data_IF_315319739805
#
_entry.id   IF_315319739805
#
_cell.length_a   1.000
_cell.length_b   1.000
_cell.length_c   1.000
_cell.angle_alpha   90.00
_cell.angle_beta   90.00
_cell.angle_gamma   90.00
#
_symmetry.space_group_name_H-M   'P 1'
#
loop_
_entity.id
_entity.type
_entity.pdbx_description
1 polymer ?
#
# COMPACT_ATOMS: atom_id res chain seq x y z
N UNK A 1 12.13 -22.20 16.99
CA UNK A 1 11.42 -22.56 15.73
C UNK A 1 9.96 -22.93 15.50
N UNK A 2 9.14 -22.59 16.55
CA UNK A 2 7.82 -22.54 16.32
C UNK A 2 7.21 -21.49 15.50
N UNK A 3 7.79 -20.39 15.70
CA UNK A 3 7.11 -18.68 15.22
C UNK A 3 7.66 -19.01 13.64
N UNK A 4 8.53 -19.61 13.26
CA UNK A 4 9.24 -19.60 12.21
C UNK A 4 8.64 -20.98 11.17
N UNK A 5 7.86 -21.95 11.56
CA UNK A 5 6.77 -22.85 11.35
C UNK A 5 5.45 -22.59 10.99
N UNK A 6 5.25 -21.67 11.93
CA UNK A 6 4.02 -21.38 12.14
C UNK A 6 3.50 -20.21 10.96
N UNK A 7 4.66 -19.55 10.60
CA UNK A 7 4.81 -18.63 9.80
C UNK A 7 4.68 -18.64 8.49
N UNK A 8 5.29 -20.04 8.13
CA UNK A 8 5.42 -20.79 6.80
C UNK A 8 4.25 -21.16 6.53
N UNK A 9 3.37 -22.34 7.70
CA UNK A 9 1.76 -22.60 7.06
C UNK A 9 1.02 -21.15 6.65
N UNK A 10 0.82 -20.88 7.34
CA UNK A 10 0.00 -19.18 6.91
C UNK A 10 0.23 -18.89 5.72
N UNK A 11 1.48 -18.77 5.56
CA UNK A 11 1.98 -17.93 4.00
C UNK A 11 1.30 -19.06 2.88
N UNK A 12 2.00 -20.79 3.55
CA UNK A 12 1.27 -21.54 2.43
C UNK A 12 -0.45 -21.58 1.79
N UNK A 13 -1.20 -21.04 2.97
CA UNK A 13 -1.95 -20.94 2.68
C UNK A 13 -2.80 -19.61 2.65
N UNK A 14 -1.98 -18.64 1.77
CA UNK A 14 -2.51 -17.49 1.09
C UNK A 14 -3.09 -17.65 -0.12
N UNK A 15 -3.84 -16.88 -0.73
CA UNK A 15 -3.66 -16.40 -2.38
C UNK A 15 -2.73 -16.51 -3.15
N UNK A 16 -2.09 -17.32 -4.01
CA UNK A 16 -0.44 -16.68 -4.94
C UNK A 16 -1.25 -16.76 -6.42
N UNK A 17 -0.35 -15.51 -7.04
CA UNK A 17 -0.13 -15.60 -8.42
C UNK A 17 0.55 -16.05 -8.43
N UNK A 18 0.96 -16.50 -9.91
CA UNK A 18 2.50 -16.58 -10.71
C UNK A 18 3.04 -14.95 -10.89
N UNK A 19 3.82 -14.28 -11.17
CA UNK A 19 4.43 -13.39 -11.99
C UNK A 19 5.97 -13.89 -12.67
N UNK A 20 5.48 -13.30 -14.07
CA UNK A 20 6.85 -13.36 -14.83
C UNK A 20 7.81 -12.29 -14.61
N UNK A 21 8.95 -13.14 -14.68
CA UNK A 21 10.11 -11.73 -14.24
C UNK A 21 10.65 -11.44 -15.28
N UNK A 22 10.45 -10.11 -15.67
CA UNK A 22 11.20 -9.04 -16.43
C UNK A 22 12.18 -8.98 -16.38
N UNK A 23 12.98 -9.01 -15.86
CA UNK A 23 14.35 -8.92 -15.68
C UNK A 23 14.90 -10.73 -15.31
N UNK A 24 15.43 -11.27 -16.37
CA UNK A 24 15.98 -12.96 -16.49
C UNK A 24 17.19 -13.09 -15.35
N UNK A 25 17.86 -11.96 -14.51
CA UNK A 25 19.16 -11.68 -14.18
C UNK A 25 18.23 -11.78 -12.42
N UNK A 26 17.16 -11.81 -11.91
CA UNK A 26 16.64 -11.43 -10.99
C UNK A 26 15.73 -13.23 -10.49
N UNK A 27 17.19 -13.90 -10.37
CA UNK A 27 17.09 -14.90 -9.34
C UNK A 27 16.34 -15.20 -8.16
N UNK A 28 14.93 -15.75 -8.39
CA UNK A 28 14.27 -15.80 -7.00
C UNK A 28 15.33 -16.54 -6.41
N UNK A 29 15.68 -16.33 -5.20
CA UNK A 29 15.82 -17.17 -3.99
C UNK A 29 16.84 -18.43 -4.20
N UNK A 30 17.99 -17.95 -4.34
CA UNK A 30 18.89 -17.98 -3.04
C UNK A 30 19.32 -17.20 -2.27
N UNK A 31 19.10 -16.56 -1.38
CA UNK A 31 19.86 -15.46 -0.64
C UNK A 31 20.74 -16.02 0.68
N UNK A 32 22.11 -15.98 0.17
CA UNK A 32 22.91 -16.50 1.33
C UNK A 32 21.79 -15.64 2.74
N UNK A 33 22.75 -15.50 3.54
CA UNK A 33 22.15 -14.82 4.58
C UNK A 33 23.29 -13.88 4.87
N UNK A 34 22.95 -12.35 4.12
CA UNK A 34 23.74 -11.56 4.29
C UNK A 34 23.70 -10.92 2.82
N UNK A 35 23.34 -11.28 1.45
CA UNK A 35 23.39 -10.83 -0.01
C UNK A 35 22.20 -10.41 0.07
N UNK A 36 21.39 -9.44 0.71
CA UNK A 36 19.69 -8.80 0.68
C UNK A 36 20.06 -8.19 -0.76
N UNK A 37 20.15 -7.88 -1.61
CA UNK A 37 19.78 -7.05 -2.93
C UNK A 37 18.66 -6.37 -2.74
N UNK A 38 18.83 -4.83 -3.60
CA UNK A 38 17.58 -4.28 -3.54
C UNK A 38 16.60 -5.10 -4.00
N UNK A 39 15.21 -4.74 -3.69
CA UNK A 39 14.28 -5.33 -3.90
C UNK A 39 13.11 -4.42 -4.14
N UNK A 40 11.95 -4.33 -5.01
CA UNK A 40 10.80 -3.59 -5.71
C UNK A 40 9.61 -5.00 -5.39
N UNK A 41 8.91 -3.98 -4.74
CA UNK A 41 7.64 -4.90 -4.60
C UNK A 41 6.41 -3.76 -5.36
N UNK A 42 5.87 -4.76 -6.14
CA UNK A 42 4.20 -4.01 -6.85
C UNK A 42 3.35 -4.11 -5.96
N UNK A 43 2.98 -3.20 -5.01
CA UNK A 43 1.48 -2.81 -4.13
C UNK A 43 0.36 -2.50 -4.75
N UNK A 44 -0.61 -3.14 -5.24
CA UNK A 44 -1.61 -2.96 -5.62
C UNK A 44 -3.28 -2.50 -4.68
N UNK A 45 -3.57 -1.79 -4.48
CA UNK A 45 -4.83 -1.82 -4.08
C UNK A 45 -6.23 -2.26 -4.73
N UNK A 46 -6.92 -3.64 -3.89
CA UNK A 46 -8.17 -3.64 -4.71
C UNK A 46 -9.54 -3.87 -3.51
N UNK A 47 -10.14 -3.67 -4.40
CA UNK A 47 -12.26 -2.60 -3.53
C UNK A 47 -12.63 -4.00 -3.14
N UNK A 48 -12.58 -4.80 -2.28
CA UNK A 48 -13.13 -5.89 -1.49
C UNK A 48 -13.99 -5.37 -0.16
N UNK A 49 -14.86 -4.97 -0.16
CA UNK A 49 -16.01 -4.07 1.12
C UNK A 49 -16.24 -5.35 1.82
N UNK A 50 -16.02 -6.45 1.55
CA UNK A 50 -16.78 -7.89 1.95
C UNK A 50 -16.91 -7.43 3.73
N UNK A 51 -15.87 -6.85 4.43
CA UNK A 51 -15.68 -6.75 5.93
C UNK A 51 -15.93 -5.18 6.79
N UNK A 52 -16.61 -4.60 5.77
CA UNK A 52 -17.25 -3.26 5.86
C UNK A 52 -18.61 -3.63 6.68
N UNK A 53 -18.94 -3.24 7.58
CA UNK A 53 -20.58 -3.24 7.77
C UNK A 53 -21.28 -2.32 7.33
N UNK A 54 -22.23 -2.68 7.13
CA UNK A 54 -23.11 -1.76 6.26
C UNK A 54 -23.62 -0.58 6.89
N UNK A 55 -23.69 -0.82 8.32
CA UNK A 55 -24.16 0.27 9.22
C UNK A 55 -22.55 1.05 9.59
N UNK A 56 -21.69 0.88 8.96
CA UNK A 56 -20.39 1.69 9.32
C UNK A 56 -20.55 2.92 9.03
N UNK A 57 -20.54 4.10 9.42
CA UNK A 57 -20.01 5.47 9.45
C UNK A 57 -19.53 5.70 7.78
N UNK A 58 -18.89 5.11 7.76
CA UNK A 58 -17.76 4.87 6.31
C UNK A 58 -18.29 3.95 4.95
N UNK A 59 -19.01 3.38 5.37
CA UNK A 59 -19.91 2.38 4.40
C UNK A 59 -19.82 2.92 2.72
N UNK A 60 -20.69 4.37 2.89
CA UNK A 60 -20.87 5.13 1.65
C UNK A 60 -19.67 5.37 1.29
N UNK A 61 -18.80 5.90 1.39
CA UNK A 61 -17.25 6.05 0.77
C UNK A 61 -17.05 4.57 0.03
N UNK A 62 -17.80 3.43 0.20
CA UNK A 62 -17.56 2.62 -0.84
C UNK A 62 -18.41 1.78 -1.68
N UNK A 63 -18.96 2.68 -2.10
CA UNK A 63 -20.32 2.21 -3.19
C UNK A 63 -20.39 1.09 -3.40
N UNK A 64 -21.27 1.16 -4.05
CA UNK A 64 -22.28 -0.42 -4.96
C UNK A 64 -21.71 -0.59 -6.30
N UNK A 65 -20.10 -1.42 -6.22
CA UNK A 65 -19.33 -1.90 -7.30
C UNK A 65 -19.24 -3.20 -7.81
N UNK A 66 -20.85 -3.98 -7.57
CA UNK A 66 -20.97 -5.09 -8.08
C UNK A 66 -20.93 -5.46 -9.92
N UNK A 67 -21.05 -4.10 -10.43
CA UNK A 67 -21.39 -3.95 -11.94
C UNK A 67 -19.82 -2.91 -12.97
N UNK A 68 -19.04 -2.59 -12.37
CA UNK A 68 -17.78 -2.28 -13.10
C UNK A 68 -16.59 -2.89 -13.10
N UNK A 69 -16.64 -4.54 -12.61
CA UNK A 69 -14.90 -4.54 -12.83
C UNK A 69 -14.09 -4.37 -11.81
N UNK A 70 -13.35 -5.24 -10.97
CA UNK A 70 -12.13 -5.05 -9.78
C UNK A 70 -11.60 -3.94 -10.34
N UNK A 71 -11.26 -3.18 -9.98
CA UNK A 71 -10.42 -2.20 -10.47
C UNK A 71 -8.94 -1.28 -9.62
N UNK A 72 -7.65 -1.41 -9.66
CA UNK A 72 -6.98 -0.46 -8.69
C UNK A 72 -6.92 0.77 -8.35
N UNK A 73 -7.30 1.35 -7.36
CA UNK A 73 -6.92 2.65 -6.79
C UNK A 73 -6.08 3.34 -6.44
N UNK A 74 -4.95 2.29 -6.26
CA UNK A 74 -3.63 2.50 -5.79
C UNK A 74 -2.72 1.54 -6.28
N UNK A 75 -1.65 2.02 -7.05
CA UNK A 75 -0.65 1.34 -7.81
C UNK A 75 0.59 2.11 -7.52
N UNK A 76 1.09 1.27 -6.45
CA UNK A 76 2.58 2.01 -6.12
C UNK A 76 3.59 0.96 -6.37
N UNK A 77 4.99 1.22 -6.18
CA UNK A 77 6.32 0.23 -5.89
C UNK A 77 7.09 1.14 -4.86
N UNK A 78 7.16 -0.12 -4.28
CA UNK A 78 8.12 0.05 -2.83
C UNK A 78 9.45 -0.41 -2.95
N UNK A 79 10.70 -0.39 -3.09
CA UNK A 79 11.98 0.09 -3.10
C UNK A 79 12.48 -0.08 -1.72
N UNK A 80 13.09 -1.06 -1.25
CA UNK A 80 13.46 -1.92 -0.10
C UNK A 80 15.37 -2.32 -0.99
N UNK A 81 15.80 -1.04 0.04
CA UNK A 81 17.52 -1.78 -0.55
C UNK A 81 18.32 -2.22 0.82
N UNK A 82 18.38 -3.25 1.52
CA UNK A 82 19.07 -3.46 3.01
C UNK A 82 20.16 -3.31 2.95
N UNK A 83 21.19 -3.08 2.04
CA UNK A 83 22.73 -3.23 2.17
C UNK A 83 22.71 -1.61 2.23
N UNK A 84 21.78 -0.73 1.64
CA UNK A 84 22.30 1.10 1.98
C UNK A 84 21.25 1.14 3.20
N UNK A 85 20.69 0.48 3.89
CA UNK A 85 19.70 0.75 4.79
C UNK A 85 18.36 1.80 4.28
N UNK A 86 18.10 2.07 2.79
CA UNK A 86 16.99 2.74 2.60
C UNK A 86 15.59 2.41 1.88
N UNK A 87 14.92 3.05 2.13
CA UNK A 87 13.53 2.61 1.41
C UNK A 87 13.15 3.80 0.59
N UNK A 88 12.19 3.58 -0.57
CA UNK A 88 11.16 4.66 -1.16
C UNK A 88 9.67 3.66 -1.34
N UNK A 89 9.08 4.99 -1.86
CA UNK A 89 7.77 4.28 -1.84
C UNK A 89 7.90 5.69 -3.61
N UNK A 90 7.05 5.13 -4.86
CA UNK A 90 6.73 5.37 -6.06
C UNK A 90 5.61 5.34 -6.54
N UNK A 91 4.28 6.12 -6.59
CA UNK A 91 3.25 5.45 -6.78
C UNK A 91 2.54 5.90 -8.34
N UNK A 92 1.93 5.20 -8.99
CA UNK A 92 1.70 5.66 -10.16
C UNK A 92 0.21 6.30 -10.15
N UNK A 93 -0.32 7.24 -10.12
CA UNK A 93 -1.64 8.24 -10.76
C UNK A 93 -2.40 6.98 -11.33
N UNK A 94 -3.15 6.91 -10.90
CA UNK A 94 -4.09 5.36 -11.64
C UNK A 94 -5.08 5.49 -12.85
N UNK A 95 -5.16 6.90 -13.64
CA UNK A 95 -5.45 7.35 -14.62
C UNK A 95 -4.19 8.37 -15.37
N UNK A 96 -2.82 7.54 -15.18
CA UNK A 96 -1.94 7.95 -15.55
C UNK A 96 -1.99 7.16 -17.23
N UNK A 97 -1.57 8.20 -18.19
CA UNK A 97 -1.62 7.40 -19.55
C UNK A 97 -0.16 6.79 -20.05
N UNK A 98 -0.37 5.59 -20.44
CA UNK A 98 0.68 4.64 -20.81
C UNK A 98 0.43 3.89 -21.86
N UNK A 99 2.11 3.52 -22.47
CA UNK A 99 2.07 2.39 -23.72
C UNK A 99 1.38 1.55 -23.17
N UNK A 100 0.56 0.35 -23.71
CA UNK A 100 -0.07 -0.75 -23.47
C UNK A 100 0.91 -2.10 -23.11
N UNK A 101 1.42 -2.69 -22.52
CA UNK A 101 2.61 -3.70 -22.38
C UNK A 101 1.85 -4.87 -23.85
N UNK A 102 3.16 -4.40 -24.61
CA UNK A 102 3.02 -5.75 -25.72
C UNK A 102 2.23 -4.82 -26.77
N UNK A 103 2.10 -3.64 -26.64
CA UNK A 103 1.51 -3.19 -28.01
C UNK A 103 2.16 -1.98 -28.35
N UNK A 104 1.67 -1.01 -29.19
CA UNK A 104 1.35 0.33 -29.27
C UNK A 104 0.59 1.38 -28.82
N UNK A 105 -0.99 0.76 -28.28
CA UNK A 105 -1.89 1.31 -27.96
C UNK A 105 -1.40 2.44 -26.09
N UNK A 106 -2.32 3.33 -26.37
CA UNK A 106 -1.87 3.95 -24.84
C UNK A 106 -3.35 3.96 -24.22
N UNK A 107 -2.72 4.28 -23.18
CA UNK A 107 -4.30 3.99 -22.19
C UNK A 107 -4.30 4.29 -20.81
N UNK A 108 -5.08 4.24 -19.94
CA UNK A 108 -4.85 4.41 -18.43
C UNK A 108 -3.76 3.31 -17.82
N UNK A 109 -3.11 3.46 -16.73
CA UNK A 109 -2.33 2.35 -16.38
C UNK A 109 -3.49 1.27 -15.80
N UNK A 110 -4.44 1.98 -14.58
CA UNK A 110 -5.11 1.05 -13.96
C UNK A 110 -5.61 -0.22 -15.06
N UNK A 111 -5.97 0.13 -16.21
CA UNK A 111 -6.78 -0.57 -17.24
C UNK A 111 -5.83 -2.20 -17.17
N UNK A 112 -4.70 -1.97 -16.92
CA UNK A 112 -3.85 -3.36 -16.68
C UNK A 112 -3.71 -4.39 -15.24
N UNK A 113 -4.41 -4.00 -14.51
CA UNK A 113 -4.83 -4.45 -12.99
C UNK A 113 -5.56 -5.34 -13.36
N UNK A 114 -5.06 -6.83 -13.27
CA UNK A 114 -5.49 -7.77 -12.90
C UNK A 114 -5.10 -8.53 -11.11
N UNK A 115 -5.62 -8.56 -10.59
CA UNK A 115 -5.62 -8.53 -9.18
C UNK A 115 -4.92 -10.32 -9.31
N UNK A 116 -5.49 -11.36 -10.22
CA UNK A 116 -4.90 -12.92 -10.62
C UNK A 116 -3.75 -13.19 -11.42
N UNK A 117 -3.55 -12.64 -12.16
CA UNK A 117 -2.45 -11.94 -13.24
C UNK A 117 -2.18 -10.56 -13.43
N UNK A 118 -1.32 -10.39 -12.91
CA UNK A 118 -0.54 -8.74 -12.44
C UNK A 118 0.51 -8.69 -13.59
N UNK A 119 0.37 -9.89 -14.37
CA UNK A 119 1.97 -9.62 -15.06
C UNK A 119 1.68 -8.42 -16.48
N UNK A 120 0.39 -8.32 -16.68
CA UNK A 120 0.01 -6.76 -17.73
C UNK A 120 0.69 -5.87 -17.06
N UNK A 121 0.31 -5.07 -15.91
CA UNK A 121 0.59 -4.37 -15.10
C UNK A 121 2.07 -4.18 -14.83
N UNK A 122 2.70 -5.08 -14.54
CA UNK A 122 4.51 -5.14 -14.25
C UNK A 122 4.93 -4.77 -15.35
N UNK A 123 4.74 -6.17 -16.70
CA UNK A 123 5.49 -5.45 -17.87
C UNK A 123 4.92 -4.31 -18.70
N UNK A 124 3.86 -3.35 -18.39
CA UNK A 124 3.81 -1.93 -18.40
C UNK A 124 4.36 -0.93 -17.89
N UNK A 125 4.62 -1.31 -16.43
CA UNK A 125 5.76 -0.68 -15.59
C UNK A 125 7.29 -0.43 -15.97
N UNK A 126 7.57 -1.74 -16.16
CA UNK A 126 9.35 -2.23 -16.81
C UNK A 126 9.06 -1.44 -18.13
N UNK A 127 7.93 -1.76 -18.84
CA UNK A 127 8.42 -1.21 -20.50
C UNK A 127 8.57 0.38 -20.33
N UNK A 128 7.33 0.98 -19.65
CA UNK A 128 7.19 2.40 -20.16
C UNK A 128 8.43 3.44 -18.95
N UNK A 129 8.69 2.70 -17.90
CA UNK A 129 9.72 3.18 -17.02
C UNK A 129 11.00 2.42 -16.53
N UNK A 130 11.11 1.43 -17.26
CA UNK A 130 12.36 0.69 -16.55
C UNK A 130 12.29 0.03 -15.03
N UNK A 131 11.28 0.31 -14.47
CA UNK A 131 11.20 -0.34 -13.09
C UNK A 131 10.95 -1.87 -13.00
N UNK A 132 11.69 -3.00 -12.48
CA UNK A 132 11.39 -4.14 -12.83
C UNK A 132 10.66 -4.49 -11.57
N UNK A 133 9.88 -5.36 -11.25
CA UNK A 133 9.11 -5.81 -10.43
C UNK A 133 9.78 -7.28 -9.87
N UNK A 134 10.34 -7.53 -8.41
CA UNK A 134 10.42 -8.90 -7.88
C UNK A 134 9.43 -9.39 -7.16
N UNK A 135 8.34 -8.48 -6.47
CA UNK A 135 7.46 -8.90 -5.58
C UNK A 135 6.06 -8.25 -6.20
N UNK A 136 5.08 -9.01 -6.06
CA UNK A 136 3.51 -8.59 -6.31
C UNK A 136 2.94 -8.70 -4.84
N UNK A 137 2.43 -7.99 -4.45
CA UNK A 137 1.37 -7.91 -3.47
C UNK A 137 0.16 -6.84 -4.30
N UNK A 138 -0.78 -7.77 -3.61
CA UNK A 138 -2.45 -7.36 -3.81
C UNK A 138 -3.01 -7.24 -1.99
N UNK A 139 -3.43 -5.92 -1.68
CA UNK A 139 -4.17 -5.77 -0.62
C UNK A 139 -5.49 -5.07 -0.71
N UNK A 140 -6.13 -5.97 -0.22
CA UNK A 140 -7.95 -5.79 -0.30
C UNK A 140 -8.39 -4.58 1.11
N UNK A 141 -9.05 -4.28 0.79
CA UNK A 141 -9.83 -3.10 2.31
C UNK A 141 -9.69 -4.28 3.20
N UNK A 142 -9.64 -5.34 3.48
CA UNK A 142 -10.36 -6.03 5.02
C UNK A 142 -8.33 -6.33 5.17
N UNK A 143 -7.38 -6.91 4.54
CA UNK A 143 -6.25 -6.95 4.68
C UNK A 143 -5.78 -5.65 5.57
N UNK A 144 -6.10 -4.73 4.64
CA UNK A 144 -5.71 -3.10 5.12
C UNK A 144 -6.42 -2.75 6.47
N UNK A 145 -7.47 -3.09 6.88
CA UNK A 145 -8.08 -2.80 8.31
C UNK A 145 -7.21 -3.43 9.47
N UNK A 146 -7.26 -5.03 9.41
CA UNK A 146 -6.55 -6.27 10.02
C UNK A 146 -5.10 -5.73 10.43
N UNK A 147 -3.94 -5.21 9.48
CA UNK A 147 -2.79 -4.43 9.27
C UNK A 147 -3.07 -3.29 10.15
N UNK A 148 -3.96 -2.47 10.16
CA UNK A 148 -3.82 -1.37 10.64
C UNK A 148 -4.21 -1.70 12.42
N UNK A 149 -5.32 -2.35 12.94
CA UNK A 149 -5.76 -3.04 14.10
C UNK A 149 -4.37 -3.69 14.83
N UNK A 150 -3.96 -4.82 13.59
CA UNK A 150 -3.03 -5.31 14.79
C UNK A 150 -1.81 -4.79 15.19
N UNK A 151 -1.45 -3.26 14.75
CA UNK A 151 -0.23 -2.38 15.06
C UNK A 151 -0.60 -1.25 15.95
N UNK A 152 -2.19 -1.41 16.23
CA UNK A 152 -2.73 -0.55 17.19
C UNK A 152 -2.84 0.90 16.47
N UNK A 153 -3.49 0.77 14.98
CA UNK A 153 -3.54 2.34 14.82
C UNK A 153 -2.26 3.28 14.50
N UNK A 154 -2.40 4.22 13.53
CA UNK A 154 -1.50 4.69 12.57
C UNK A 154 -2.14 6.17 13.56
N UNK A 155 -1.15 6.81 13.83
CA UNK A 155 -0.84 8.11 14.53
C UNK A 155 -0.81 9.26 13.10
N UNK A 156 -1.67 10.30 13.05
CA UNK A 156 -1.55 11.53 12.07
C UNK A 156 -1.65 12.33 12.80
N UNK A 157 -0.27 13.71 11.99
CA UNK A 157 -0.65 14.76 12.88
C UNK A 157 -2.13 15.74 12.00
N UNK A 158 -2.61 16.46 12.87
CA UNK A 158 -3.76 17.36 12.32
C UNK A 158 -3.54 18.43 12.74
N UNK A 159 -3.37 20.07 11.98
CA UNK A 159 -3.47 21.52 12.51
C UNK A 159 -4.60 21.38 12.35
N UNK A 160 -5.99 21.17 11.25
CA UNK A 160 -6.75 21.50 11.47
C UNK A 160 -7.81 20.46 11.61
N UNK A 161 -8.88 20.86 11.90
CA UNK A 161 -10.05 20.47 11.55
C UNK A 161 -10.12 19.69 9.93
N UNK A 162 -10.40 18.49 9.91
CA UNK A 162 -10.46 17.41 8.66
C UNK A 162 -11.65 17.09 8.44
N UNK A 163 -12.23 16.79 6.93
CA UNK A 163 -12.95 15.96 6.66
C UNK A 163 -13.20 15.36 4.82
N UNK A 164 -13.57 14.33 5.36
CA UNK A 164 -14.30 14.02 3.51
C UNK A 164 -15.66 13.63 3.66
N UNK A 165 -16.90 14.31 3.45
CA UNK A 165 -18.25 13.85 3.85
C UNK A 165 -18.48 12.74 2.55
N UNK A 166 -18.12 12.51 1.71
CA UNK A 166 -17.88 11.41 0.74
C UNK A 166 -17.40 10.16 0.91
N UNK A 167 -16.52 10.15 1.89
CA UNK A 167 -16.40 8.85 2.22
C UNK A 167 -16.51 8.44 4.07
N UNK A 168 -17.14 9.57 4.64
CA UNK A 168 -17.06 9.44 5.62
C UNK A 168 -16.00 10.14 6.93
N UNK A 169 -15.05 9.75 6.42
CA UNK A 169 -13.60 10.70 7.23
C UNK A 169 -13.71 11.97 8.15
N UNK A 170 -13.62 11.96 9.05
CA UNK A 170 -13.55 13.15 10.61
C UNK A 170 -12.63 13.41 11.01
N UNK A 171 -11.88 14.25 11.58
CA UNK A 171 -11.31 14.50 12.51
C UNK A 171 -11.67 16.30 12.96
N UNK A 172 -12.29 16.08 13.92
CA UNK A 172 -13.31 16.97 14.22
C UNK A 172 -12.45 18.38 15.60
N UNK A 173 -11.66 18.01 15.41
CA UNK A 173 -10.31 18.44 16.73
C UNK A 173 -9.58 19.07 16.12
N UNK A 174 -8.63 20.68 16.06
CA UNK A 174 -7.24 20.82 15.72
C UNK A 174 -6.11 20.78 16.36
N UNK A 175 -5.06 20.30 15.73
CA UNK A 175 -3.88 20.65 16.74
C UNK A 175 -3.90 19.16 17.53
N UNK A 176 -4.41 18.23 17.12
CA UNK A 176 -4.07 17.15 17.67
C UNK A 176 -2.82 15.91 16.37
N UNK A 177 -2.75 15.16 17.10
CA UNK A 177 -2.07 13.49 16.17
C UNK A 177 -3.52 12.41 16.51
N UNK A 178 -3.97 12.34 15.61
CA UNK A 178 -4.77 11.20 15.66
C UNK A 178 -4.50 10.05 14.91
N UNK A 179 -5.55 9.27 16.14
CA UNK A 179 -4.92 7.68 15.97
C UNK A 179 -6.36 6.83 14.81
N UNK A 180 -5.61 6.59 13.68
CA UNK A 180 -6.44 5.70 12.81
C UNK A 180 -6.88 4.44 12.91
N UNK A 181 -7.78 3.93 13.45
CA UNK A 181 -8.43 2.14 13.78
C UNK A 181 -8.86 2.02 11.64
N UNK A 182 -8.98 0.51 11.96
CA UNK A 182 -9.44 0.21 10.70
C UNK A 182 -9.76 0.58 9.46
N UNK A 183 -11.59 1.20 9.85
CA UNK A 183 -12.54 1.27 8.99
C UNK A 183 -12.01 3.28 8.29
N UNK A 184 -11.85 3.88 9.16
CA UNK A 184 -11.60 5.32 9.68
C UNK A 184 -10.30 5.40 9.15
N UNK A 185 -9.13 4.80 8.87
CA UNK A 185 -8.23 4.72 7.97
C UNK A 185 -8.24 4.77 6.66
N UNK A 186 -9.03 3.49 6.04
CA UNK A 186 -9.33 3.73 4.82
C UNK A 186 -10.50 4.47 4.53
N UNK A 187 -11.03 5.70 5.27
CA UNK A 187 -11.68 6.11 4.56
C UNK A 187 -11.22 7.53 4.50
N UNK A 188 -10.30 7.78 5.27
CA UNK A 188 -9.00 8.33 5.51
C UNK A 188 -8.22 8.69 3.74
N UNK A 189 -7.56 7.13 3.67
CA UNK A 189 -6.81 6.74 2.86
C UNK A 189 -7.35 7.06 1.75
N UNK A 190 -8.44 6.59 1.48
CA UNK A 190 -9.79 6.83 0.09
C UNK A 190 -9.80 8.11 -0.02
N UNK A 191 -9.84 9.11 0.95
CA UNK A 191 -10.42 10.69 0.99
C UNK A 191 -10.13 11.58 -0.11
N UNK A 192 -10.59 11.91 -1.75
CA UNK A 192 -10.84 12.97 -2.82
C UNK A 192 -11.31 13.86 -2.53
N UNK A 193 -12.06 14.49 -1.87
CA UNK A 193 -12.71 15.31 -1.34
C UNK A 193 -12.85 15.97 0.33
N UNK A 194 -11.50 16.19 0.41
CA UNK A 194 -10.66 16.17 1.25
C UNK A 194 -10.57 18.12 1.51
N UNK A 195 -11.44 18.03 3.24
CA UNK A 195 -11.38 19.65 3.44
C UNK A 195 -10.90 19.84 4.96
N UNK A 196 -10.43 21.01 4.87
CA UNK A 196 -10.20 21.40 6.26
C UNK A 196 -10.53 22.52 6.77
N UNK A 197 -10.66 22.76 7.72
CA UNK A 197 -11.39 23.85 8.46
C UNK A 197 -10.18 25.36 8.17
N UNK A 198 -10.38 26.36 7.50
CA UNK A 198 -9.74 27.01 7.85
C UNK A 198 -10.39 28.44 8.93
N UNK A 199 -9.49 28.07 10.15
CA UNK A 199 -10.14 29.02 11.40
C UNK A 199 -9.72 30.66 11.23
N UNK A 200 -9.34 31.08 10.50
CA UNK A 200 -8.80 32.73 9.79
C UNK A 200 -10.45 33.14 9.09
N UNK A 201 -10.66 31.90 7.99
CA UNK A 201 -12.20 32.60 7.53
C UNK A 201 -13.46 32.21 7.96
N UNK A 202 -13.17 31.33 9.00
CA UNK A 202 -14.64 30.74 9.55
C UNK A 202 -15.31 29.80 8.59
N UNK A 203 -14.91 28.88 7.72
CA UNK A 203 -14.92 28.03 6.66
C UNK A 203 -14.26 27.19 6.44
N UNK A 204 -14.90 25.79 5.97
CA UNK A 204 -14.44 24.65 5.36
C UNK A 204 -13.53 24.80 3.86
N UNK A 205 -12.18 24.66 3.52
CA UNK A 205 -11.54 24.50 2.03
C UNK A 205 -11.87 23.13 2.13
N UNK A 206 -11.82 23.12 0.49
CA UNK A 206 -11.49 21.82 -0.27
C UNK A 206 -10.22 22.09 -0.63
N UNK A 207 -9.46 20.59 -0.58
CA UNK A 207 -8.35 20.51 -1.17
C UNK A 207 -8.30 20.33 -2.40
N UNK A 208 -7.68 21.67 -3.57
CA UNK A 208 -7.42 21.63 -4.92
C UNK A 208 -6.94 20.20 -5.40
N UNK A 209 -5.84 19.37 -4.91
CA UNK A 209 -5.41 18.35 -5.22
C UNK A 209 -5.65 17.22 -5.24
N UNK A 210 -6.97 17.13 -5.12
CA UNK A 210 -7.51 15.97 -5.61
C UNK A 210 -7.42 14.73 -5.47
N UNK A 211 -7.03 14.02 -6.55
CA UNK A 211 -6.15 12.72 -6.65
C UNK A 211 -4.79 12.62 -6.14
N UNK A 212 -4.28 13.61 -6.19
CA UNK A 212 -2.60 14.03 -5.91
C UNK A 212 -2.55 14.17 -4.31
N UNK A 213 -3.37 14.99 -3.92
CA UNK A 213 -3.78 15.31 -2.55
C UNK A 213 -3.74 13.29 -1.79
N UNK A 214 -4.79 13.26 -2.44
CA UNK A 214 -5.05 11.61 -2.08
C UNK A 214 -3.88 10.84 -2.11
N UNK A 215 -2.54 10.62 -2.83
CA UNK A 215 -1.48 9.72 -2.88
C UNK A 215 -0.85 10.54 -2.17
N UNK A 216 -0.42 11.87 -2.12
CA UNK A 216 0.36 12.46 -0.80
C UNK A 216 -0.03 11.92 0.69
N UNK A 217 -0.88 11.92 0.65
CA UNK A 217 -1.97 10.95 2.08
C UNK A 217 -1.42 10.01 1.97
N UNK A 218 -1.85 8.71 1.10
CA UNK A 218 -1.29 7.47 1.28
C UNK A 218 -0.27 7.50 1.64
N UNK A 219 1.11 8.08 0.91
CA UNK A 219 2.58 7.48 1.21
C UNK A 219 3.30 7.99 2.16
N UNK A 220 2.09 9.09 3.03
CA UNK A 220 2.55 9.77 4.37
C UNK A 220 1.84 8.50 5.49
N UNK A 221 0.64 8.21 4.93
CA UNK A 221 0.02 6.75 5.97
C UNK A 221 0.87 5.90 6.06
N UNK A 222 1.48 5.83 4.51
CA UNK A 222 2.35 4.27 4.71
C UNK A 222 3.36 4.17 5.22
N UNK A 223 4.35 5.51 5.42
CA UNK A 223 5.13 5.77 6.02
C UNK A 223 5.08 5.41 7.29
N UNK A 224 4.39 5.99 7.66
CA UNK A 224 3.97 5.75 9.32
C UNK A 224 3.84 4.59 9.77
N UNK A 225 2.70 3.76 9.22
CA UNK A 225 2.50 2.23 9.03
C UNK A 225 3.58 1.84 9.50
N UNK A 226 4.76 1.84 8.18
CA UNK A 226 6.40 1.11 8.02
C UNK A 226 6.67 1.03 9.46
N UNK A 227 7.23 2.85 10.07
CA UNK A 227 7.01 3.24 11.06
C UNK A 227 6.41 2.50 12.24
N UNK A 228 5.51 2.64 12.32
CA UNK A 228 4.74 1.66 13.47
C UNK A 228 5.00 0.19 13.63
N UNK A 229 4.91 -0.65 12.53
CA UNK A 229 4.74 -1.83 12.41
C UNK A 229 6.96 -2.37 12.98
N UNK A 230 7.42 -0.90 12.40
CA UNK A 230 9.11 -1.65 12.52
C UNK A 230 9.17 -1.41 13.97
N UNK A 231 8.67 -0.30 14.88
CA UNK A 231 9.05 -0.03 16.43
C UNK A 231 7.92 -1.28 17.13
N UNK A 232 7.02 -1.84 16.69
CA UNK A 232 6.59 -2.81 17.29
C UNK A 232 7.18 -4.13 17.31
N UNK A 233 7.33 -4.27 16.41
CA UNK A 233 8.69 -5.70 15.71
C UNK A 233 10.22 -5.45 16.58
N UNK A 234 10.43 -4.64 16.80
CA UNK A 234 11.37 -4.32 18.06
C UNK A 234 11.40 -4.65 18.76
N UNK A 235 10.11 -4.08 19.50
CA UNK A 235 9.66 -4.24 20.90
C UNK A 235 9.61 -5.38 21.71
N UNK A 236 8.90 -6.01 20.63
CA UNK A 236 7.99 -7.47 20.85
C UNK A 236 7.80 -8.19 19.87
N UNK A 237 8.81 -8.83 19.37
CA UNK A 237 8.96 -10.19 17.88
C UNK A 237 7.79 -10.75 18.23
N UNK A 238 6.93 -10.95 18.75
CA UNK A 238 5.44 -11.99 19.05
C UNK A 238 4.30 -11.13 18.09
N UNK A 239 4.67 -9.95 17.80
CA UNK A 239 4.03 -8.69 17.59
C UNK A 239 4.20 -8.43 16.32
N UNK A 240 5.24 -8.61 15.79
CA UNK A 240 5.67 -8.94 14.16
C UNK A 240 5.31 -10.14 13.46
N UNK A 241 5.34 -11.23 14.48
CA UNK A 241 4.69 -12.46 13.57
C UNK A 241 2.80 -12.15 13.43
N UNK A 242 1.82 -11.40 14.51
CA UNK A 242 1.17 -11.27 14.43
C UNK A 242 0.44 -10.05 13.22
N UNK A 243 1.07 -9.07 13.19
CA UNK A 243 0.87 -7.82 11.86
C UNK A 243 1.18 -8.77 10.28
N UNK A 244 2.53 -9.73 10.81
CA UNK A 244 2.22 -10.44 9.39
C UNK A 244 1.23 -11.43 9.16
N UNK A 245 0.93 -12.22 10.16
CA UNK A 245 -0.35 -12.79 10.06
C UNK A 245 -1.66 -12.08 9.63
N UNK A 246 -1.97 -10.99 10.32
CA UNK A 246 -3.15 -10.04 10.09
C UNK A 246 -2.99 -9.48 8.05
N UNK A 247 -1.42 -9.16 7.60
CA UNK A 247 -1.27 -8.82 6.73
C UNK A 247 -1.51 -10.15 5.47
N UNK A 248 -1.55 -11.48 6.14
CA UNK A 248 -1.35 -12.78 4.96
C UNK A 248 -3.01 -13.01 4.99
N UNK A 249 -3.92 -12.13 5.54
CA UNK A 249 -5.02 -13.54 6.04
C UNK A 249 -6.13 -13.20 4.30
N UNK A 250 -5.67 -12.02 3.58
CA UNK A 250 -6.59 -11.12 2.88
C UNK A 250 -5.78 -11.20 1.60
N UNK A 251 -4.62 -11.00 1.37
CA UNK A 251 -3.32 -10.71 0.61
C UNK A 251 -3.21 -11.72 -0.54
N UNK A 252 -3.21 -11.34 -1.69
CA UNK A 252 -2.38 -12.06 -3.01
C UNK A 252 -1.02 -11.45 -3.02
N UNK A 253 -0.06 -12.49 -2.84
CA UNK A 253 1.09 -12.90 -3.77
C UNK A 253 1.32 -13.15 -4.26
N UNK A 254 2.82 -12.88 -4.76
CA UNK A 254 3.78 -13.86 -5.58
C UNK A 254 3.69 -15.00 -5.06
N UNK A 255 4.19 -16.04 -5.96
CA UNK A 255 4.83 -17.61 -5.35
C UNK A 255 6.11 -17.48 -4.79
N UNK A 256 6.99 -16.68 -4.80
CA UNK A 256 8.44 -16.38 -4.19
C UNK A 256 8.18 -15.61 -3.16
N UNK A 257 7.13 -15.29 -3.03
CA UNK A 257 7.47 -14.04 -1.70
C UNK A 257 6.63 -15.34 -0.52
N UNK A 258 8.01 -15.49 0.31
CA UNK A 258 7.66 -16.17 1.69
C UNK A 258 7.87 -15.80 2.50
N UNK A 259 7.70 -16.60 3.92
CA UNK A 259 7.73 -16.14 5.29
C UNK A 259 9.18 -15.83 5.50
N UNK A 260 10.05 -16.87 5.34
CA UNK A 260 11.58 -16.43 5.43
C UNK A 260 12.43 -15.22 4.48
N UNK A 261 11.65 -14.97 3.56
CA UNK A 261 12.40 -13.85 2.67
C UNK A 261 11.37 -12.52 3.69
N UNK A 262 10.54 -12.19 4.00
CA UNK A 262 9.82 -11.54 4.69
C UNK A 262 10.67 -11.43 5.88
N UNK A 263 10.92 -12.01 6.77
CA UNK A 263 11.60 -11.96 8.02
C UNK A 263 12.62 -11.91 8.12
N UNK A 264 13.80 -12.10 6.98
CA UNK A 264 14.90 -11.56 6.55
C UNK A 264 15.13 -10.27 6.09
N UNK A 265 13.86 -9.78 5.52
CA UNK A 265 13.96 -8.41 5.08
C UNK A 265 13.76 -7.82 6.14
N UNK A 266 12.40 -8.03 7.13
CA UNK A 266 13.09 -7.21 8.42
C UNK A 266 13.34 -6.84 9.30
N UNK A 267 14.21 -8.24 9.80
CA UNK A 267 15.64 -8.11 10.55
C UNK A 267 16.76 -7.15 9.73
N UNK A 268 16.66 -6.84 8.04
CA UNK A 268 17.70 -6.82 7.46
C UNK A 268 17.55 -5.06 7.57
N UNK A 269 15.94 -4.78 7.51
CA UNK A 269 15.49 -3.10 7.98
C UNK A 269 15.29 -3.24 9.24
N UNK A 270 16.00 -3.12 10.37
CA UNK A 270 15.67 -3.41 11.87
C UNK A 270 16.10 -1.68 12.40
N UNK A 271 17.48 -1.32 12.06
CA UNK A 271 17.49 -0.33 12.02
C UNK A 271 17.37 0.85 10.94
N UNK A 272 16.40 0.75 9.62
CA UNK A 272 15.70 1.58 9.20
C UNK A 272 14.94 2.57 9.82
N UNK A 273 15.52 3.84 9.44
CA UNK A 273 14.48 5.11 9.96
C UNK A 273 13.31 4.93 8.88
N UNK A 274 12.08 5.23 8.92
CA UNK A 274 10.67 5.06 8.18
C UNK A 274 10.91 6.81 8.12
N UNK A 275 11.44 7.62 8.68
CA UNK A 275 11.26 8.88 8.57
C UNK A 275 11.97 9.49 6.95
N UNK A 276 12.82 8.98 7.13
CA UNK A 276 14.01 9.06 5.72
C UNK A 276 13.29 8.27 4.57
N UNK A 277 11.89 7.38 4.85
CA UNK A 277 11.38 7.17 3.08
C UNK A 277 11.14 7.99 2.45
N UNK A 278 11.84 8.28 0.91
CA UNK A 278 11.35 8.72 -0.36
C UNK A 278 10.17 8.08 -0.31
N UNK A 279 9.56 9.41 -0.91
CA UNK A 279 8.24 9.08 -1.61
C UNK A 279 8.04 10.20 -2.65
N UNK A 280 7.60 9.01 -3.80
CA UNK A 280 7.73 9.83 -5.03
C UNK A 280 6.55 9.46 -5.92
N UNK A 281 6.09 10.55 -7.11
CA UNK A 281 4.83 10.18 -7.66
C UNK A 281 4.98 10.37 -8.92
N UNK A 282 4.66 9.38 -9.96
CA UNK A 282 5.44 9.24 -11.61
C UNK A 282 4.45 10.27 -12.12
N UNK A 283 5.00 11.61 -12.61
CA UNK A 283 4.43 12.66 -13.16
C UNK A 283 3.22 12.11 -14.33
N UNK A 284 2.17 12.50 -14.14
CA UNK A 284 0.98 11.65 -15.46
C UNK A 284 1.76 12.60 -16.31
N UNK A 285 1.27 12.50 -17.99
CA UNK A 285 1.46 13.09 -18.61
C UNK A 285 0.00 13.40 -19.08
N UNK A 286 -0.44 14.72 -18.35
CA UNK A 286 -1.80 14.99 -18.77
C UNK A 286 -1.78 15.04 -20.25
N UNK A 287 -2.62 15.15 -21.01
CA UNK A 287 -3.52 15.10 -22.30
C UNK A 287 -3.84 16.42 -22.04
N UNK A 288 -3.39 17.53 -22.62
CA UNK A 288 -3.80 19.07 -22.90
C UNK A 288 -4.94 18.76 -23.46
#
# INVERSE_FOLDING_TARGET
>A
GTGLLFANWKLSNRKVVTIDLVDPNANGFDLPIGDLKAKNFLITGSDNNACIAKDSPYAGGFGKRSSYGERSDSIMVIRVNPIDNQAAIISFPRDMWVTQAGSTRQGRINTNFDKKNPNRLIRTIKENFGISVDHYVNIDFCAFKEVIDAVGGVRVPFVNKARDKRTGFKVLKANICYTFEGDHALAYMRSRHYQWYDPALQKWRTDPSSDWGRIARQQDFMRRLVKKALDKARSNPRVATGVLNAALKNVITDDRLNALTVLQLGQAMKNFDANTMGSYTMPGIGQV
#
